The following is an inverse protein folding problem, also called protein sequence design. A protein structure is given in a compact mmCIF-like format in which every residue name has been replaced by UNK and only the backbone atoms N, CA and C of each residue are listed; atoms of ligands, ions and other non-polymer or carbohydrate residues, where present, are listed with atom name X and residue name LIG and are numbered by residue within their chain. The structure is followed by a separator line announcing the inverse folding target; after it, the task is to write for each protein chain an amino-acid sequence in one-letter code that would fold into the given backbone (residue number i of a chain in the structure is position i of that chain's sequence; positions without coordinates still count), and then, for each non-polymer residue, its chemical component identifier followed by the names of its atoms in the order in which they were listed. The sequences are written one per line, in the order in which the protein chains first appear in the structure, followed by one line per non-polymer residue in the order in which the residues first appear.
data_IF_050048966527
#
_entry.id   IF_050048966527
#
_cell.length_a   1.000
_cell.length_b   1.000
_cell.length_c   1.000
_cell.angle_alpha   90.00
_cell.angle_beta   90.00
_cell.angle_gamma   90.00
#
_symmetry.space_group_name_H-M   'P 1'
#
loop_
_entity.id
_entity.type
_entity.pdbx_description
1 polymer ?
#
# COMPACT_ATOMS: atom_id res chain seq x y z
N UNK A 1 52.67 -31.47 -1.29
CA UNK A 1 52.47 -31.05 -2.82
C UNK A 1 50.78 -30.01 -3.04
N UNK A 2 51.68 -29.02 -2.48
CA UNK A 2 50.38 -27.86 -2.65
C UNK A 2 51.01 -26.43 -3.44
N UNK A 3 52.59 -26.59 -3.52
CA UNK A 3 53.37 -25.02 -3.53
C UNK A 3 54.05 -25.85 -5.04
N UNK A 4 53.56 -26.64 -5.86
CA UNK A 4 53.92 -26.87 -6.93
C UNK A 4 53.03 -26.71 -8.22
N UNK A 5 51.43 -26.29 -8.21
CA UNK A 5 50.62 -25.67 -8.94
C UNK A 5 50.66 -24.63 -9.52
N UNK A 6 50.80 -23.42 -7.88
CA UNK A 6 50.89 -22.43 -8.51
C UNK A 6 52.06 -21.92 -9.17
N UNK A 7 53.04 -22.40 -9.22
CA UNK A 7 54.55 -22.01 -10.14
C UNK A 7 53.75 -22.43 -11.94
N UNK A 8 52.76 -22.90 -12.10
CA UNK A 8 52.38 -23.38 -13.42
C UNK A 8 51.14 -22.38 -13.96
N UNK A 9 50.37 -21.91 -13.11
CA UNK A 9 49.71 -20.67 -13.88
C UNK A 9 50.06 -19.09 -14.37
N UNK A 10 51.02 -18.95 -13.20
CA UNK A 10 51.98 -17.18 -13.31
C UNK A 10 52.82 -17.41 -14.89
N UNK A 11 52.91 -18.50 -15.39
CA UNK A 11 53.77 -18.68 -16.78
C UNK A 11 52.79 -18.54 -17.91
N UNK A 12 51.43 -18.70 -17.80
CA UNK A 12 50.56 -18.66 -19.15
C UNK A 12 50.23 -16.49 -18.94
N UNK A 13 49.89 -15.95 -18.05
CA UNK A 13 50.18 -14.74 -17.84
C UNK A 13 50.78 -13.71 -18.76
N UNK A 14 51.94 -14.29 -19.05
CA UNK A 14 53.22 -13.70 -19.87
C UNK A 14 53.12 -13.83 -21.53
N UNK A 15 52.28 -14.22 -21.96
CA UNK A 15 52.04 -14.53 -23.66
C UNK A 15 50.73 -13.84 -24.48
N UNK A 16 50.38 -12.57 -24.45
CA UNK A 16 49.50 -12.01 -25.24
C UNK A 16 49.38 -10.32 -24.94
N UNK A 17 50.49 -9.85 -26.30
CA UNK A 17 50.33 -8.15 -26.08
C UNK A 17 50.22 -7.67 -27.31
N UNK A 18 49.32 -6.69 -27.64
CA UNK A 18 49.28 -5.06 -28.28
C UNK A 18 49.30 -5.85 -29.54
N UNK A 19 49.27 -4.68 -30.93
CA UNK A 19 48.60 -3.62 -30.43
C UNK A 19 47.55 -2.79 -31.57
N UNK A 20 46.71 -2.29 -31.56
CA UNK A 20 46.13 -0.76 -32.23
C UNK A 20 45.71 -0.73 -33.93
N UNK A 21 45.16 0.38 -33.52
CA UNK A 21 45.21 1.08 -34.81
C UNK A 21 44.17 2.48 -34.46
N UNK A 22 44.16 3.49 -35.02
CA UNK A 22 43.25 5.32 -34.85
C UNK A 22 42.29 5.47 -36.21
N UNK A 23 42.03 6.51 -35.91
CA UNK A 23 41.18 7.42 -36.89
C UNK A 23 40.09 6.73 -37.11
N UNK A 24 38.87 7.88 -37.86
CA UNK A 24 38.78 9.25 -38.01
C UNK A 24 37.31 9.93 -37.18
N UNK A 25 37.67 11.17 -37.51
CA UNK A 25 36.86 12.42 -37.39
C UNK A 25 35.71 12.63 -38.59
N UNK A 26 34.82 12.68 -39.18
CA UNK A 26 34.43 13.61 -39.79
C UNK A 26 32.81 14.48 -39.31
N UNK A 27 33.34 16.04 -39.24
CA UNK A 27 32.40 17.10 -39.08
C UNK A 27 31.26 17.25 -40.34
N UNK A 28 30.14 17.93 -40.37
CA UNK A 28 29.66 19.67 -40.35
C UNK A 28 28.26 19.73 -40.61
N UNK A 29 28.25 20.58 -39.75
CA UNK A 29 27.80 22.03 -40.10
C UNK A 29 26.60 22.48 -40.79
N UNK A 30 25.62 23.03 -40.74
CA UNK A 30 25.78 24.65 -40.35
C UNK A 30 24.29 25.45 -40.42
N UNK A 31 24.19 26.02 -39.31
CA UNK A 31 23.18 27.22 -39.38
C UNK A 31 21.71 27.73 -39.56
N UNK A 32 20.97 28.21 -39.16
CA UNK A 32 21.53 29.74 -38.58
C UNK A 32 20.04 30.39 -37.68
N UNK A 33 20.22 31.14 -37.06
CA UNK A 33 19.92 32.70 -36.84
C UNK A 33 19.06 33.50 -37.30
N UNK A 34 18.11 34.32 -36.38
CA UNK A 34 18.36 35.20 -35.75
C UNK A 34 17.65 36.08 -34.77
N UNK A 35 18.28 36.64 -33.81
CA UNK A 35 17.60 37.91 -33.53
C UNK A 35 16.53 38.70 -33.18
N UNK A 36 16.05 39.42 -32.22
CA UNK A 36 16.30 40.30 -30.96
C UNK A 36 15.01 40.82 -30.54
N UNK A 37 14.71 41.20 -29.36
CA UNK A 37 15.82 41.93 -28.24
C UNK A 37 15.26 41.90 -27.08
N UNK A 38 15.32 43.09 -26.13
CA UNK A 38 14.17 43.11 -24.54
C UNK A 38 14.02 44.65 -24.27
N UNK A 39 12.96 44.76 -23.45
CA UNK A 39 12.79 46.17 -22.77
C UNK A 39 11.93 45.41 -21.58
N UNK A 40 12.32 45.98 -20.44
CA UNK A 40 11.04 45.92 -19.03
C UNK A 40 10.52 47.67 -18.30
N UNK A 41 9.96 47.74 -17.49
CA UNK A 41 8.77 46.93 -16.82
C UNK A 41 7.78 48.01 -16.67
N UNK A 42 7.03 47.24 -15.62
CA UNK A 42 6.61 47.28 -14.16
C UNK A 42 5.08 46.11 -14.13
N UNK A 43 5.14 45.90 -13.04
CA UNK A 43 4.86 44.66 -12.61
C UNK A 43 3.21 44.17 -12.76
N UNK A 44 2.89 42.79 -13.85
CA UNK A 44 1.86 42.21 -13.48
C UNK A 44 1.55 40.89 -13.05
N UNK A 45 0.41 40.96 -12.59
CA UNK A 45 -0.26 39.04 -11.98
C UNK A 45 0.68 37.78 -12.86
N UNK A 46 1.11 36.90 -11.92
CA UNK A 46 1.76 35.79 -12.73
C UNK A 46 0.86 34.49 -12.90
N UNK A 47 0.98 34.23 -14.17
CA UNK A 47 0.11 33.35 -14.72
C UNK A 47 -0.43 31.85 -14.32
N UNK A 48 -0.79 31.38 -14.98
CA UNK A 48 -1.10 29.22 -14.73
C UNK A 48 0.27 28.98 -15.26
N UNK A 49 1.21 29.71 -16.14
CA UNK A 49 2.34 28.87 -16.66
C UNK A 49 3.51 29.23 -15.21
N UNK A 50 3.26 30.40 -14.40
CA UNK A 50 4.85 30.73 -13.67
C UNK A 50 4.35 29.47 -12.47
N UNK A 51 2.68 28.79 -12.32
CA UNK A 51 2.83 28.00 -11.56
C UNK A 51 3.06 26.29 -12.00
N UNK A 52 3.02 26.41 -13.33
CA UNK A 52 3.40 24.84 -13.71
C UNK A 52 4.78 25.09 -13.97
N UNK A 53 5.55 26.25 -13.78
CA UNK A 53 7.29 26.29 -13.93
C UNK A 53 7.65 25.86 -12.39
N UNK A 54 7.29 26.59 -11.57
CA UNK A 54 7.50 25.99 -9.92
C UNK A 54 6.99 24.38 -10.02
N UNK A 55 5.94 24.51 -10.51
CA UNK A 55 5.63 22.87 -10.52
C UNK A 55 6.55 21.85 -11.28
N UNK A 56 7.13 21.80 -12.38
CA UNK A 56 7.84 21.73 -13.34
C UNK A 56 9.72 21.65 -12.33
N UNK A 57 10.24 22.79 -11.40
CA UNK A 57 10.86 23.03 -11.24
C UNK A 57 11.21 21.99 -10.00
N UNK A 58 10.04 21.96 -8.88
CA UNK A 58 9.68 21.14 -8.19
C UNK A 58 9.65 19.16 -8.52
N UNK A 59 9.15 18.69 -10.05
CA UNK A 59 9.35 17.97 -10.23
C UNK A 59 10.57 17.87 -10.52
N UNK A 60 11.80 18.82 -10.95
CA UNK A 60 13.03 18.35 -11.49
C UNK A 60 13.84 18.48 -10.23
N UNK A 61 13.20 18.90 -9.26
CA UNK A 61 14.35 18.23 -7.85
C UNK A 61 13.65 16.64 -7.36
N UNK A 62 12.31 16.92 -7.60
CA UNK A 62 11.72 15.17 -7.20
C UNK A 62 12.60 13.95 -7.66
N UNK A 63 12.57 14.49 -9.18
CA UNK A 63 13.04 13.54 -10.33
C UNK A 63 14.89 13.44 -10.13
N UNK A 64 15.55 14.40 -9.36
CA UNK A 64 17.17 14.52 -9.02
C UNK A 64 16.62 13.72 -7.74
N UNK A 65 16.05 13.71 -6.81
CA UNK A 65 15.84 13.18 -5.13
C UNK A 65 15.46 12.03 -5.71
N UNK A 66 14.69 11.44 -6.59
CA UNK A 66 14.58 9.94 -6.90
C UNK A 66 15.75 9.52 -7.49
N UNK A 67 16.30 10.41 -8.56
CA UNK A 67 17.77 9.84 -9.08
C UNK A 67 18.70 9.75 -8.12
N UNK A 68 18.94 10.31 -7.11
CA UNK A 68 19.81 10.11 -5.94
C UNK A 68 19.63 9.00 -5.31
N UNK A 69 18.20 8.76 -4.89
CA UNK A 69 17.65 7.60 -4.17
C UNK A 69 18.05 6.43 -5.44
N UNK A 70 17.56 6.30 -6.65
CA UNK A 70 17.97 5.30 -7.41
C UNK A 70 19.74 5.34 -7.42
N UNK A 71 20.53 6.39 -7.45
CA UNK A 71 22.34 6.56 -7.51
C UNK A 71 22.28 5.88 -5.96
N UNK A 72 21.80 5.76 -4.86
CA UNK A 72 22.02 4.82 -3.76
C UNK A 72 21.94 3.76 -3.62
N UNK A 73 20.47 2.91 -4.39
CA UNK A 73 20.35 2.11 -4.92
C UNK A 73 21.64 1.20 -5.89
N UNK A 74 22.17 2.78 -6.44
CA UNK A 74 23.52 2.20 -7.51
C UNK A 74 24.38 2.14 -6.33
N UNK A 75 24.60 2.76 -5.38
CA UNK A 75 25.55 2.42 -4.29
C UNK A 75 25.51 1.14 -3.44
N UNK A 76 24.12 0.55 -3.28
CA UNK A 76 24.37 -0.70 -2.82
C UNK A 76 24.70 -1.77 -4.55
N UNK A 77 25.83 -1.96 -4.78
CA UNK A 77 25.61 -2.98 -5.68
C UNK A 77 25.55 -4.53 -4.46
N UNK A 78 23.97 -4.13 -5.66
CA UNK A 78 23.66 -5.53 -6.10
C UNK A 78 24.30 -5.63 -7.38
N UNK A 79 25.81 -6.35 -6.93
CA UNK A 79 26.32 -6.80 -8.10
C UNK A 79 24.94 -8.08 -8.73
N UNK A 80 24.54 -7.46 -9.78
CA UNK A 80 23.78 -8.53 -10.36
C UNK A 80 24.65 -9.59 -10.58
N UNK A 81 24.52 -10.91 -10.60
CA UNK A 81 25.27 -11.95 -11.41
C UNK A 81 24.69 -11.56 -12.78
N UNK A 82 25.17 -10.77 -13.82
CA UNK A 82 24.91 -11.26 -14.75
C UNK A 82 25.13 -12.67 -15.16
N UNK A 83 23.75 -13.02 -15.00
CA UNK A 83 23.97 -14.62 -14.91
C UNK A 83 24.48 -14.99 -16.80
N UNK A 84 25.20 -15.19 -16.71
CA UNK A 84 25.75 -15.33 -17.90
C UNK A 84 24.86 -16.15 -18.77
N UNK A 85 23.81 -15.15 -19.56
CA UNK A 85 22.58 -16.30 -20.19
C UNK A 85 23.05 -17.47 -20.79
N UNK A 86 23.27 -18.66 -20.42
CA UNK A 86 23.48 -19.98 -20.93
C UNK A 86 23.00 -19.66 -22.24
N UNK A 87 22.88 -20.39 -23.08
CA UNK A 87 22.35 -21.05 -24.73
C UNK A 87 21.05 -21.46 -24.28
N UNK A 88 20.87 -22.42 -23.14
CA UNK A 88 19.86 -22.85 -23.09
C UNK A 88 18.92 -21.84 -21.87
N UNK A 89 19.52 -20.99 -20.80
CA UNK A 89 18.54 -19.58 -20.37
C UNK A 89 18.26 -19.00 -21.80
N UNK A 90 18.52 -18.78 -23.03
CA UNK A 90 18.35 -17.52 -23.99
C UNK A 90 17.54 -18.52 -24.87
N UNK A 91 17.53 -20.25 -24.86
CA UNK A 91 16.31 -20.40 -25.51
C UNK A 91 15.15 -21.05 -24.54
N UNK A 92 15.19 -21.17 -23.64
CA UNK A 92 14.25 -20.63 -22.56
C UNK A 92 13.46 -20.02 -22.52
N UNK A 93 13.84 -18.35 -22.84
CA UNK A 93 13.34 -16.94 -22.78
C UNK A 93 12.82 -17.05 -23.93
N UNK A 94 13.49 -17.71 -25.14
CA UNK A 94 13.03 -17.54 -26.56
C UNK A 94 11.29 -18.24 -26.59
N UNK A 95 11.45 -19.49 -25.53
CA UNK A 95 10.25 -20.43 -25.61
C UNK A 95 8.86 -19.78 -25.00
N UNK A 96 9.24 -18.76 -23.87
CA UNK A 96 8.06 -18.23 -23.23
C UNK A 96 7.82 -16.73 -23.51
N UNK A 97 8.39 -16.31 -24.37
CA UNK A 97 8.56 -14.81 -24.99
C UNK A 97 7.54 -15.39 -26.06
N UNK A 98 7.45 -16.42 -26.91
CA UNK A 98 6.61 -17.04 -27.90
C UNK A 98 5.26 -16.94 -27.42
N UNK A 99 5.48 -18.03 -26.13
CA UNK A 99 4.24 -18.38 -25.90
C UNK A 99 3.43 -17.30 -25.06
N UNK A 100 3.79 -16.26 -24.40
CA UNK A 100 3.47 -14.93 -23.86
C UNK A 100 2.88 -14.24 -25.06
N UNK A 101 3.50 -13.82 -26.54
CA UNK A 101 3.37 -13.76 -27.54
C UNK A 101 1.88 -13.93 -28.28
N UNK A 102 2.16 -15.28 -28.07
CA UNK A 102 0.62 -16.09 -28.94
C UNK A 102 -0.16 -16.20 -27.74
N UNK A 103 -0.25 -16.06 -26.98
CA UNK A 103 -1.17 -15.72 -25.61
C UNK A 103 -1.81 -14.65 -25.57
N UNK A 104 -0.92 -13.65 -25.74
CA UNK A 104 -1.46 -12.32 -25.99
C UNK A 104 -2.46 -11.70 -27.86
N UNK A 105 -1.83 -12.75 -28.60
CA UNK A 105 -2.51 -12.54 -29.75
C UNK A 105 -4.07 -13.43 -29.73
N UNK A 106 -4.04 -14.25 -29.13
CA UNK A 106 -5.36 -14.90 -28.71
C UNK A 106 -6.04 -14.24 -27.53
N UNK A 107 -5.72 -13.48 -27.30
CA UNK A 107 -6.34 -12.52 -25.75
C UNK A 107 -6.17 -13.84 -24.55
N UNK A 108 -5.30 -14.45 -24.30
CA UNK A 108 -5.27 -15.62 -23.26
C UNK A 108 -4.36 -15.05 -22.50
N UNK A 109 -4.82 -14.24 -21.47
CA UNK A 109 -3.99 -13.14 -20.35
C UNK A 109 -3.28 -14.69 -19.49
N UNK A 110 -4.51 -15.38 -18.73
CA UNK A 110 -3.51 -16.43 -18.24
C UNK A 110 -2.22 -16.97 -18.62
N UNK A 111 -2.17 -17.60 -19.80
CA UNK A 111 -1.22 -18.06 -20.73
C UNK A 111 -0.23 -17.08 -21.15
N UNK A 112 -0.63 -15.53 -21.25
CA UNK A 112 0.47 -14.32 -21.67
C UNK A 112 1.13 -14.38 -20.12
N UNK A 113 0.58 -14.17 -18.84
CA UNK A 113 1.10 -13.71 -17.92
C UNK A 113 1.80 -15.23 -17.27
N UNK A 114 1.48 -16.30 -17.38
CA UNK A 114 2.15 -17.39 -16.88
C UNK A 114 3.29 -17.73 -18.32
N UNK A 115 3.87 -17.55 -19.61
CA UNK A 115 4.57 -17.48 -19.86
C UNK A 115 5.52 -16.43 -19.58
N UNK A 116 4.70 -14.68 -19.20
CA UNK A 116 5.95 -13.82 -18.82
C UNK A 116 6.54 -14.34 -17.83
N UNK A 117 5.38 -14.32 -17.13
CA UNK A 117 6.52 -15.36 -15.45
C UNK A 117 7.38 -15.96 -15.86
N UNK A 118 7.69 -16.91 -16.25
CA UNK A 118 8.21 -17.86 -16.43
C UNK A 118 9.64 -17.58 -17.14
N UNK A 119 9.24 -16.90 -18.05
CA UNK A 119 10.58 -15.67 -19.12
C UNK A 119 11.19 -14.53 -18.70
N UNK A 120 10.52 -13.86 -17.27
CA UNK A 120 11.24 -12.72 -16.21
C UNK A 120 12.06 -13.43 -15.71
N UNK A 121 11.75 -15.00 -14.76
CA UNK A 121 12.23 -15.76 -14.32
C UNK A 121 13.89 -16.27 -15.02
N UNK A 122 14.10 -16.67 -16.34
CA UNK A 122 15.02 -16.94 -17.09
C UNK A 122 15.72 -15.68 -17.07
N UNK A 123 15.74 -14.38 -16.46
CA UNK A 123 16.51 -13.36 -16.27
C UNK A 123 16.79 -12.68 -17.20
N UNK A 124 15.93 -12.27 -18.42
CA UNK A 124 15.24 -11.84 -19.82
C UNK A 124 15.60 -10.38 -19.31
N UNK A 125 16.62 -8.79 -20.00
CA UNK A 125 16.06 -8.32 -19.52
C UNK A 125 14.70 -7.41 -20.41
N UNK A 126 14.17 -8.22 -21.39
CA UNK A 126 13.89 -7.54 -22.56
C UNK A 126 12.26 -7.89 -21.38
N UNK A 127 12.11 -8.94 -21.28
CA UNK A 127 10.36 -9.30 -20.55
C UNK A 127 9.93 -7.98 -19.32
N UNK A 128 11.07 -7.38 -18.44
CA UNK A 128 10.40 -6.45 -18.37
C UNK A 128 9.61 -5.62 -18.89
N UNK A 129 10.04 -4.92 -19.71
CA UNK A 129 10.19 -3.42 -20.40
C UNK A 129 9.03 -4.18 -21.40
N UNK A 130 8.74 -5.42 -21.65
CA UNK A 130 7.61 -5.89 -22.95
C UNK A 130 6.29 -5.79 -21.70
N UNK A 131 6.43 -6.30 -20.80
CA UNK A 131 5.48 -5.98 -19.27
C UNK A 131 5.06 -4.73 -19.35
N UNK A 132 5.70 -3.28 -19.55
CA UNK A 132 5.29 -2.01 -18.96
C UNK A 132 5.06 -1.68 -20.28
N UNK A 133 5.24 -1.89 -21.44
CA UNK A 133 4.86 -1.52 -22.64
C UNK A 133 3.29 -2.10 -23.03
N UNK A 134 3.00 -3.70 -22.78
CA UNK A 134 2.01 -4.10 -22.86
C UNK A 134 0.90 -3.66 -22.15
N UNK A 135 0.86 -3.30 -20.64
CA UNK A 135 0.30 -2.22 -19.46
C UNK A 135 -0.17 -1.03 -20.32
N UNK A 136 0.65 -0.42 -20.68
CA UNK A 136 0.62 1.25 -21.12
C UNK A 136 -0.46 0.83 -22.72
N UNK A 137 0.20 -0.07 -23.50
CA UNK A 137 -1.11 -0.27 -24.70
C UNK A 137 -2.43 -0.60 -24.72
N UNK A 138 -2.25 -1.33 -23.00
CA UNK A 138 -3.58 -1.81 -22.23
C UNK A 138 -4.50 -0.52 -22.10
N UNK A 139 -3.80 0.19 -20.84
CA UNK A 139 -4.02 1.27 -20.51
C UNK A 139 -4.65 3.09 -21.68
N UNK A 140 -3.86 2.83 -22.62
CA UNK A 140 -4.26 3.35 -23.75
C UNK A 140 -5.59 2.98 -24.88
N UNK A 141 -5.69 1.75 -24.81
CA UNK A 141 -6.72 0.97 -25.53
C UNK A 141 -7.86 1.22 -24.82
N UNK A 142 -8.16 1.32 -23.55
CA UNK A 142 -9.04 2.03 -22.95
C UNK A 142 -9.18 3.54 -22.76
N UNK A 143 -8.37 4.23 -22.94
CA UNK A 143 -8.22 6.05 -23.12
C UNK A 143 -8.93 6.34 -24.22
N UNK A 144 -8.84 5.06 -25.46
CA UNK A 144 -9.17 5.14 -26.48
C UNK A 144 -10.44 4.39 -27.18
N UNK A 145 -11.01 4.33 -26.00
CA UNK A 145 -12.47 3.54 -25.83
C UNK A 145 -13.44 5.06 -26.09
N UNK A 146 -14.34 5.38 -27.05
CA UNK A 146 -14.72 6.49 -27.39
C UNK A 146 -15.78 6.43 -26.02
N UNK A 147 -15.45 7.60 -25.37
CA UNK A 147 -16.27 8.24 -23.96
C UNK A 147 -17.65 8.31 -25.02
N UNK A 148 -18.80 7.62 -24.10
CA UNK A 148 -20.08 7.41 -24.60
C UNK A 148 -20.31 9.43 -24.54
N UNK A 149 -20.71 9.93 -25.61
CA UNK A 149 -21.20 11.11 -25.46
C UNK A 149 -22.52 11.36 -24.33
N UNK A 150 -23.10 10.91 -23.62
CA UNK A 150 -24.37 10.89 -22.62
C UNK A 150 -23.85 10.26 -21.53
N UNK A 151 -22.29 9.88 -21.28
CA UNK A 151 -21.65 9.63 -19.92
C UNK A 151 -21.69 10.66 -18.92
N UNK A 152 -22.31 10.50 -17.85
CA UNK A 152 -22.42 11.65 -16.70
C UNK A 152 -21.09 12.01 -16.31
N UNK A 153 -20.25 12.98 -16.94
CA UNK A 153 -18.98 13.40 -16.35
C UNK A 153 -19.11 14.36 -15.50
N UNK A 154 -20.20 14.61 -14.50
CA UNK A 154 -20.78 15.78 -13.87
C UNK A 154 -20.22 15.10 -12.49
N UNK A 155 -19.58 13.79 -11.74
CA UNK A 155 -19.01 13.94 -10.46
C UNK A 155 -17.68 12.96 -11.80
N UNK A 156 -16.65 13.83 -12.08
CA UNK A 156 -15.32 13.29 -12.70
C UNK A 156 -14.74 12.24 -11.15
N UNK A 157 -14.99 12.31 -10.62
CA UNK A 157 -14.63 10.76 -9.44
C UNK A 157 -14.87 9.91 -9.04
N UNK A 158 -16.95 9.42 -9.45
CA UNK A 158 -17.42 8.71 -9.69
C UNK A 158 -17.03 7.86 -10.93
N UNK A 159 -16.77 9.20 -12.27
CA UNK A 159 -16.06 8.34 -13.98
C UNK A 159 -14.47 7.70 -13.21
N UNK A 160 -13.62 8.33 -12.34
CA UNK A 160 -12.59 7.91 -12.19
C UNK A 160 -12.72 6.47 -11.31
N UNK A 161 -13.43 6.37 -10.74
CA UNK A 161 -13.87 5.27 -10.14
C UNK A 161 -14.14 3.99 -10.82
N UNK A 162 -15.33 4.19 -11.74
CA UNK A 162 -16.20 3.24 -12.96
C UNK A 162 -14.63 2.60 -13.80
N UNK A 163 -13.84 3.42 -14.25
CA UNK A 163 -12.46 3.20 -15.04
C UNK A 163 -11.78 2.47 -14.62
N UNK A 164 -11.51 2.96 -13.17
CA UNK A 164 -10.68 2.09 -12.12
C UNK A 164 -11.23 0.51 -12.27
N UNK A 165 -12.58 0.31 -11.86
CA UNK A 165 -13.29 -0.73 -12.11
C UNK A 165 -12.87 -1.45 -13.26
N UNK A 166 -13.33 -1.28 -14.23
CA UNK A 166 -13.37 -1.81 -15.49
C UNK A 166 -12.04 -2.14 -15.99
N UNK A 167 -11.24 -1.44 -15.99
CA UNK A 167 -9.57 -1.88 -15.85
C UNK A 167 -9.15 -2.78 -14.68
N UNK A 168 -9.78 -2.66 -13.59
CA UNK A 168 -9.35 -3.99 -12.56
C UNK A 168 -9.77 -5.16 -13.71
N UNK A 169 -10.99 -5.56 -13.81
CA UNK A 169 -12.07 -6.04 -14.26
C UNK A 169 -11.32 -6.36 -15.99
N UNK A 170 -10.89 -6.15 -16.43
CA UNK A 170 -9.97 -6.25 -17.61
C UNK A 170 -8.89 -7.31 -17.05
N UNK A 171 -7.73 -6.78 -16.47
CA UNK A 171 -6.29 -7.24 -15.90
C UNK A 171 -6.45 -8.46 -14.99
N UNK A 172 -7.16 -8.39 -13.87
CA UNK A 172 -7.55 -9.48 -12.64
C UNK A 172 -7.95 -10.08 -12.65
N UNK A 173 -9.13 -10.43 -13.28
CA UNK A 173 -10.34 -11.14 -12.81
C UNK A 173 -9.80 -12.98 -12.34
N UNK A 174 -9.16 -13.45 -13.49
CA UNK A 174 -8.49 -15.03 -14.10
C UNK A 174 -7.05 -15.12 -13.40
N UNK A 175 -6.81 -13.96 -12.09
CA UNK A 175 -5.60 -13.94 -11.61
C UNK A 175 -6.02 -13.84 -9.96
N UNK A 176 -7.19 -12.99 -9.77
CA UNK A 176 -7.48 -12.39 -8.24
C UNK A 176 -8.94 -12.65 -7.82
N UNK A 177 -9.58 -12.87 -8.91
CA UNK A 177 -11.18 -13.39 -8.71
C UNK A 177 -12.01 -11.91 -8.64
N UNK A 178 -12.92 -11.94 -7.81
CA UNK A 178 -13.90 -10.49 -8.44
C UNK A 178 -13.62 -9.30 -7.82
N UNK A 179 -13.97 -8.24 -8.77
CA UNK A 179 -13.82 -6.91 -8.22
C UNK A 179 -14.19 -6.86 -6.88
N UNK A 180 -15.12 -7.11 -6.66
CA UNK A 180 -15.82 -7.39 -4.99
C UNK A 180 -14.88 -7.71 -4.13
N UNK A 181 -13.98 -8.99 -4.37
CA UNK A 181 -13.65 -10.15 -3.06
C UNK A 181 -12.57 -9.49 -2.20
N UNK A 182 -12.59 -9.86 -0.97
CA UNK A 182 -11.65 -9.44 -0.51
C UNK A 182 -10.46 -10.20 -0.17
N UNK A 183 -9.53 -9.43 0.18
CA UNK A 183 -8.27 -10.13 0.07
C UNK A 183 -8.40 -11.27 1.23
N UNK A 184 -7.36 -12.69 0.65
CA UNK A 184 -7.28 -13.97 1.27
C UNK A 184 -6.11 -14.09 1.74
N UNK A 185 -4.93 -13.61 1.96
CA UNK A 185 -3.96 -13.37 2.66
C UNK A 185 -4.26 -13.22 4.41
N UNK A 186 -3.59 -13.81 4.96
CA UNK A 186 -4.02 -13.83 6.32
C UNK A 186 -2.88 -12.68 6.99
N UNK A 187 -3.07 -11.80 8.30
CA UNK A 187 -2.01 -11.46 9.00
C UNK A 187 -1.68 -12.88 9.49
N UNK A 188 -0.32 -12.42 10.15
CA UNK A 188 0.79 -13.20 11.23
C UNK A 188 0.94 -14.10 9.80
N UNK A 189 1.68 -14.31 9.21
CA UNK A 189 1.69 -14.91 7.95
C UNK A 189 3.25 -15.80 7.95
N UNK A 190 4.54 -14.93 8.43
CA UNK A 190 5.15 -15.32 9.28
C UNK A 190 5.86 -15.06 10.15
N UNK A 191 5.33 -15.34 11.45
CA UNK A 191 5.11 -14.94 12.67
C UNK A 191 5.73 -16.59 13.36
N UNK A 192 4.78 -17.62 13.37
CA UNK A 192 5.40 -18.97 14.06
C UNK A 192 5.90 -19.64 12.13
N UNK A 193 5.95 -19.19 11.55
CA UNK A 193 6.56 -19.75 10.11
C UNK A 193 8.02 -19.00 9.65
N UNK A 194 9.11 -19.50 9.14
CA UNK A 194 10.47 -18.93 8.71
C UNK A 194 9.83 -18.65 7.36
N UNK A 195 10.07 -17.47 6.52
CA UNK A 195 9.87 -17.15 5.15
C UNK A 195 11.55 -18.02 4.42
N UNK A 196 10.71 -18.74 3.63
CA UNK A 196 11.37 -19.68 2.92
C UNK A 196 12.06 -18.89 1.68
N UNK A 197 13.09 -18.63 1.77
CA UNK A 197 14.19 -17.96 0.25
C UNK A 197 14.53 -16.55 0.14
N UNK A 198 13.73 -16.28 1.07
CA UNK A 198 14.25 -14.48 1.37
C UNK A 198 13.17 -13.82 0.67
N UNK A 199 11.59 -14.49 0.54
CA UNK A 199 10.81 -13.74 -0.16
C UNK A 199 9.82 -12.97 0.95
N UNK A 200 10.19 -12.67 2.02
CA UNK A 200 9.35 -11.49 2.93
C UNK A 200 10.80 -10.77 4.37
N UNK A 201 10.63 -9.83 4.10
CA UNK A 201 11.31 -8.89 5.38
C UNK A 201 10.31 -7.37 5.07
N UNK A 202 11.03 -6.45 6.09
CA UNK A 202 10.77 -4.96 6.30
C UNK A 202 10.24 -4.18 5.07
N UNK A 203 9.09 -4.16 5.04
CA UNK A 203 8.65 -3.18 3.33
C UNK A 203 8.26 -1.77 3.86
N UNK A 204 7.72 -1.58 2.84
CA UNK A 204 7.26 0.20 3.27
C UNK A 204 5.74 -0.14 3.19
N UNK A 205 4.83 0.21 4.11
CA UNK A 205 3.19 -0.19 4.27
C UNK A 205 2.65 1.26 4.57
N UNK A 206 1.36 1.56 4.42
CA UNK A 206 0.54 2.36 5.24
C UNK A 206 0.00 2.28 6.43
N UNK A 207 -0.11 2.62 6.94
CA UNK A 207 -0.65 2.62 8.40
C UNK A 207 -2.33 3.73 8.26
N UNK A 208 -3.48 2.93 8.79
CA UNK A 208 -4.57 4.01 8.65
C UNK A 208 -5.02 3.99 9.88
N UNK A 209 -4.72 5.06 10.33
CA UNK A 209 -5.43 6.04 11.67
C UNK A 209 -6.81 6.13 11.41
N UNK A 210 -7.13 7.39 10.79
CA UNK A 210 -8.80 7.25 10.72
C UNK A 210 -9.31 7.43 9.25
N UNK A 211 -10.69 7.35 9.19
CA UNK A 211 -11.56 7.57 8.01
C UNK A 211 -13.10 8.31 8.77
N UNK A 212 -12.61 10.01 7.83
CA UNK A 212 -13.40 10.95 8.57
C UNK A 212 -14.59 11.73 7.05
N UNK A 213 -15.82 11.70 7.48
CA UNK A 213 -16.48 12.31 6.59
C UNK A 213 -16.11 14.33 6.93
N UNK A 214 -14.88 14.91 6.98
CA UNK A 214 -15.08 16.38 6.99
C UNK A 214 -16.02 17.71 6.34
N UNK A 215 -16.35 16.60 5.61
CA UNK A 215 -17.46 18.08 5.09
C UNK A 215 -18.50 17.14 4.36
N UNK A 216 -19.46 18.19 4.06
CA UNK A 216 -21.20 17.77 3.36
C UNK A 216 -21.29 18.50 2.39
N UNK A 217 -22.30 18.36 1.19
CA UNK A 217 -22.31 19.78 0.39
C UNK A 217 -24.29 19.19 0.42
N UNK A 218 -24.38 20.38 -0.32
CA UNK A 218 -26.17 20.51 -0.47
C UNK A 218 -26.76 19.27 -0.74
N UNK A 219 -27.65 19.19 0.16
CA UNK A 219 -28.67 18.08 0.03
C UNK A 219 -28.50 17.19 1.11
N UNK A 220 -27.60 16.80 1.97
CA UNK A 220 -27.26 16.10 3.03
C UNK A 220 -26.82 16.86 4.36
N UNK A 221 -27.48 16.15 5.45
CA UNK A 221 -27.48 16.63 6.86
C UNK A 221 -26.94 15.84 7.83
N UNK A 222 -26.70 16.51 8.52
CA UNK A 222 -26.03 15.09 10.21
C UNK A 222 -27.89 15.22 10.98
N UNK A 223 -27.54 14.16 11.42
CA UNK A 223 -26.73 12.96 11.51
C UNK A 223 -27.17 12.01 10.40
N UNK A 224 -25.90 11.17 10.17
CA UNK A 224 -25.59 10.48 8.54
C UNK A 224 -25.71 8.68 8.62
N UNK A 225 -26.80 8.26 8.24
CA UNK A 225 -26.49 6.36 8.52
C UNK A 225 -25.96 6.19 7.24
N UNK A 226 -24.39 6.08 7.37
CA UNK A 226 -23.49 5.32 6.77
C UNK A 226 -23.20 4.17 6.58
N UNK A 227 -23.76 3.49 5.05
CA UNK A 227 -23.10 2.21 4.48
C UNK A 227 -22.48 2.02 3.58
N UNK A 228 -21.83 0.93 3.54
CA UNK A 228 -21.05 0.83 2.17
C UNK A 228 -19.23 0.23 2.62
N UNK A 229 -18.23 0.57 1.66
CA UNK A 229 -17.12 0.52 2.13
C UNK A 229 -16.32 1.15 2.12
N UNK A 230 -15.12 1.15 2.79
CA UNK A 230 -13.63 1.78 2.46
C UNK A 230 -12.80 0.72 2.51
N UNK A 231 -11.74 0.45 1.22
CA UNK A 231 -10.74 -0.63 1.42
C UNK A 231 -9.33 -0.20 0.79
N UNK A 232 -8.79 -0.68 0.89
CA UNK A 232 -6.95 -0.58 0.37
C UNK A 232 -6.73 -1.83 -0.41
N UNK A 233 -6.48 -1.37 -1.81
CA UNK A 233 -5.83 -2.31 -2.34
C UNK A 233 -4.50 -2.27 -2.73
N UNK A 234 -4.07 -3.17 -2.80
CA UNK A 234 -2.41 -3.11 -3.10
C UNK A 234 -2.33 -4.61 -3.93
N UNK A 235 -0.44 -4.31 -4.34
CA UNK A 235 -0.04 -5.42 -4.97
C UNK A 235 0.29 -6.85 -4.59
N UNK A 236 -0.05 -7.08 -3.30
CA UNK A 236 -0.15 -8.57 -2.87
C UNK A 236 -1.26 -9.46 -3.67
N UNK A 237 -2.48 -8.87 -3.47
CA UNK A 237 -3.50 -9.44 -3.86
C UNK A 237 -4.43 -8.69 -4.97
N UNK A 238 -4.69 -7.40 -5.00
CA UNK A 238 -5.32 -6.55 -5.64
C UNK A 238 -7.07 -6.66 -5.46
N UNK A 239 -7.11 -7.47 -4.20
CA UNK A 239 -8.21 -7.52 -3.46
C UNK A 239 -8.92 -6.54 -2.58
N UNK A 240 -9.92 -6.15 -1.87
CA UNK A 240 -10.41 -5.50 -0.37
C UNK A 240 -9.53 -6.34 0.78
N UNK A 241 -8.52 -5.21 1.22
CA UNK A 241 -8.22 -5.28 2.62
C UNK A 241 -8.65 -4.23 2.86
N UNK A 242 -10.17 -4.67 2.84
CA UNK A 242 -11.66 -3.98 4.27
C UNK A 242 -10.62 -2.94 5.36
N UNK A 243 -11.35 -1.46 5.48
CA UNK A 243 -11.13 -1.00 6.58
C UNK A 243 -12.15 -0.50 6.95
N UNK A 244 -13.56 -0.40 6.44
CA UNK A 244 -14.66 0.09 6.69
C UNK A 244 -15.56 -1.04 5.78
N UNK A 245 -16.25 -1.62 6.56
CA UNK A 245 -17.68 -2.05 5.94
C UNK A 245 -19.14 -2.19 6.82
N UNK A 246 -19.90 -2.14 6.21
CA UNK A 246 -21.33 -2.14 7.00
C UNK A 246 -22.01 -2.21 5.63
N UNK A 247 -23.51 -2.90 6.17
CA UNK A 247 -24.74 -3.13 5.21
C UNK A 247 -25.52 -2.18 5.55
N UNK A 248 -27.04 -2.42 4.55
CA UNK A 248 -27.92 -1.20 4.83
C UNK A 248 -28.53 -1.01 6.02
N UNK A 249 -28.70 -2.87 6.29
CA UNK A 249 -29.55 -3.21 7.27
C UNK A 249 -28.88 -2.41 8.95
N UNK A 250 -27.62 -2.32 8.88
CA UNK A 250 -26.28 -2.20 9.96
C UNK A 250 -25.62 -1.66 9.93
N UNK A 251 -26.46 -0.35 9.68
CA UNK A 251 -25.32 1.80 8.90
C UNK A 251 -24.86 1.63 10.26
N UNK A 252 -23.13 2.52 10.45
CA UNK A 252 -23.27 3.56 10.89
C UNK A 252 -24.23 4.58 11.54
N UNK A 253 -24.28 5.17 12.71
CA UNK A 253 -24.70 6.55 12.78
C UNK A 253 -23.49 7.29 12.70
N UNK A 254 -23.55 8.45 12.14
CA UNK A 254 -22.19 9.63 11.96
C UNK A 254 -23.14 11.01 12.55
N UNK A 255 -21.85 11.48 13.25
CA UNK A 255 -22.89 12.95 13.82
C UNK A 255 -21.74 13.74 13.82
N UNK A 256 -21.98 15.18 13.61
CA UNK A 256 -21.31 15.91 12.78
C UNK A 256 -19.55 16.58 14.07
N UNK A 257 -20.48 15.78 15.31
CA UNK A 257 -18.67 16.12 16.42
C UNK A 257 -18.49 14.82 16.63
N UNK A 258 -19.14 13.91 15.82
CA UNK A 258 -17.83 12.59 15.64
C UNK A 258 -17.80 12.17 14.07
N UNK A 259 -17.16 13.29 13.20
CA UNK A 259 -17.15 12.37 11.55
C UNK A 259 -16.73 11.25 11.58
N UNK A 260 -16.38 10.62 12.41
CA UNK A 260 -15.32 9.41 12.45
C UNK A 260 -15.80 7.59 11.61
N UNK A 261 -15.63 7.08 10.87
CA UNK A 261 -15.62 5.62 10.67
C UNK A 261 -14.80 5.20 11.85
N UNK A 262 -15.93 3.54 12.40
CA UNK A 262 -15.41 2.90 13.31
C UNK A 262 -14.67 1.87 12.26
N UNK A 263 -13.23 2.06 12.24
CA UNK A 263 -12.61 1.44 11.39
C UNK A 263 -12.80 -0.64 11.89
N UNK A 264 -12.66 -1.69 11.15
CA UNK A 264 -12.88 -2.91 11.33
C UNK A 264 -11.24 -3.18 10.62
N UNK A 265 -10.52 -2.85 10.09
CA UNK A 265 -9.43 -3.22 9.62
C UNK A 265 -8.24 -2.11 9.67
N UNK A 266 -7.08 -2.28 8.72
CA UNK A 266 -6.61 -3.45 7.81
C UNK A 266 -7.28 -4.48 7.87
N UNK A 267 -6.97 -5.85 7.48
CA UNK A 267 -7.21 -7.42 7.65
C UNK A 267 -5.60 -7.72 8.27
N UNK A 268 -5.10 -7.52 7.35
CA UNK A 268 -3.52 -7.65 7.11
C UNK A 268 -2.63 -6.25 6.63
N UNK A 269 -1.14 -5.85 7.29
CA UNK A 269 -0.33 -4.54 6.31
C UNK A 269 -1.18 -4.33 4.52
N UNK A 270 -0.53 -3.00 5.25
CA UNK A 270 -0.95 -2.50 3.47
C UNK A 270 0.10 -2.08 2.90
N UNK A 271 0.49 -3.18 1.59
CA UNK A 271 1.95 -2.79 1.30
C UNK A 271 2.57 -2.18 0.00
N UNK A 272 3.45 -1.11 -0.14
CA UNK A 272 3.53 0.27 -0.49
C UNK A 272 4.66 -0.77 -2.10
N UNK A 273 4.77 -0.79 -2.63
CA UNK A 273 5.60 -1.45 -3.42
C UNK A 273 4.85 -0.70 -5.19
N UNK A 274 3.72 -1.47 -5.29
CA UNK A 274 3.06 -0.52 -6.79
C UNK A 274 1.94 0.25 -6.04
N UNK A 275 1.28 1.38 -6.43
CA UNK A 275 0.66 2.14 -6.13
C UNK A 275 -0.98 1.49 -5.44
N UNK A 276 -0.91 1.91 -3.82
CA UNK A 276 -1.93 1.19 -3.11
C UNK A 276 -3.54 2.26 -3.88
N UNK A 277 -4.62 1.59 -4.12
CA UNK A 277 -5.62 2.37 -4.46
C UNK A 277 -6.56 2.31 -3.38
N UNK A 278 -6.71 3.38 -2.49
CA UNK A 278 -8.25 3.48 -2.07
C UNK A 278 -9.43 3.01 -2.30
N UNK A 279 -9.94 2.77 -2.39
CA UNK A 279 -11.48 2.68 -2.57
C UNK A 279 -12.29 3.49 -1.74
N UNK A 280 -13.01 4.01 -2.00
CA UNK A 280 -14.49 4.05 -1.17
C UNK A 280 -15.61 4.23 -1.99
N UNK A 281 -16.67 3.49 -1.46
CA UNK A 281 -17.61 3.66 -2.16
C UNK A 281 -19.03 3.72 -0.87
N UNK A 282 -18.96 4.47 -0.34
CA UNK A 282 -20.26 4.72 0.97
C UNK A 282 -21.27 5.66 0.37
N UNK A 283 -22.37 5.70 1.03
CA UNK A 283 -24.15 5.81 0.99
C UNK A 283 -24.75 6.10 2.24
N UNK A 284 -25.86 7.19 2.14
CA UNK A 284 -26.26 7.68 3.31
C UNK A 284 -27.61 6.72 3.02
N UNK A 285 -28.17 6.41 3.91
CA UNK A 285 -29.66 5.63 3.67
C UNK A 285 -30.59 6.33 3.81
N UNK A 286 -31.72 5.93 2.99
CA UNK A 286 -33.19 6.57 2.71
C UNK A 286 -33.92 5.87 3.11
N UNK A 287 -35.13 6.44 3.48
CA UNK A 287 -36.53 5.70 4.32
C UNK A 287 -36.58 4.00 3.25
N UNK A 288 -36.65 4.23 2.05
CA UNK A 288 -36.55 3.14 1.03
C UNK A 288 -34.97 3.02 0.21
N UNK A 289 -35.01 2.04 -0.23
CA UNK A 289 -33.56 1.92 -1.31
C UNK A 289 -33.03 2.68 -2.27
N UNK A 290 -34.65 3.04 -3.12
CA UNK A 290 -34.45 4.11 -4.22
C UNK A 290 -34.18 5.57 -3.75
N UNK A 291 -34.09 5.92 -2.40
CA UNK A 291 -33.98 7.19 -1.54
C UNK A 291 -32.22 6.83 -0.98
N UNK A 292 -31.54 6.02 -1.24
CA UNK A 292 -29.98 6.20 -0.86
C UNK A 292 -29.16 6.99 -1.42
N UNK A 293 -28.34 7.89 -0.94
CA UNK A 293 -28.00 8.77 -1.72
C UNK A 293 -26.27 8.21 -1.54
N UNK A 294 -25.71 8.47 -2.51
CA UNK A 294 -24.16 8.03 -2.75
C UNK A 294 -23.51 9.19 -1.84
N UNK A 295 -23.05 8.81 -0.89
CA UNK A 295 -21.96 10.44 0.06
C UNK A 295 -20.83 10.24 -0.55
N UNK A 296 -20.18 9.24 -1.17
CA UNK A 296 -19.10 9.63 -2.17
C UNK A 296 -18.32 7.69 -2.98
N UNK A 297 -18.13 8.23 -3.70
CA UNK A 297 -17.72 7.24 -4.45
C UNK A 297 -16.31 7.65 -5.51
N UNK A 298 -15.48 7.25 -4.97
CA UNK A 298 -14.28 7.40 -6.00
C UNK A 298 -13.25 6.37 -5.82
N UNK A 299 -12.03 6.45 -6.32
CA UNK A 299 -10.60 5.82 -6.01
C UNK A 299 -9.25 6.55 -6.24
N UNK A 300 -8.68 6.36 -5.27
CA UNK A 300 -7.74 7.30 -4.60
C UNK A 300 -6.39 6.47 -4.87
N UNK A 301 -5.62 6.92 -5.46
CA UNK A 301 -4.07 6.48 -5.94
C UNK A 301 -3.21 6.68 -4.58
N UNK A 302 -2.59 5.60 -3.65
CA UNK A 302 -0.99 6.10 -2.97
C UNK A 302 0.23 5.39 -4.10
N UNK A 303 1.08 6.42 -4.44
CA UNK A 303 2.37 5.98 -5.15
C UNK A 303 3.19 6.36 -3.89
N UNK A 304 4.04 6.19 -3.87
CA UNK A 304 4.96 5.39 -2.73
C UNK A 304 5.48 6.75 -2.87
N UNK A 305 6.24 7.79 -1.90
CA UNK A 305 6.91 8.84 -1.40
C UNK A 305 7.86 9.22 -1.47
N UNK A 306 8.76 8.81 -1.50
CA UNK A 306 10.17 8.38 -2.08
C UNK A 306 10.92 9.10 -0.74
N UNK A 307 9.85 9.15 0.56
CA UNK A 307 10.77 9.53 1.48
C UNK A 307 11.37 8.50 2.49
N UNK A 308 12.64 8.88 3.36
CA UNK A 308 13.37 8.19 3.54
C UNK A 308 12.90 7.82 5.17
N UNK A 309 12.39 8.39 5.80
CA UNK A 309 11.36 8.37 6.79
C UNK A 309 9.75 8.10 6.96
N UNK A 310 9.24 7.54 7.69
CA UNK A 310 7.76 7.39 8.37
C UNK A 310 7.52 8.81 8.96
N UNK A 311 6.26 8.80 8.07
CA UNK A 311 5.64 10.37 8.43
C UNK A 311 3.73 10.12 8.00
N UNK A 312 2.93 10.95 9.30
CA UNK A 312 1.89 11.22 9.01
C UNK A 312 1.42 11.85 7.94
N UNK A 313 0.39 11.67 7.04
CA UNK A 313 -0.41 12.51 6.09
C UNK A 313 -2.30 12.51 5.84
N UNK A 314 -2.65 13.40 5.67
CA UNK A 314 -3.91 13.43 5.36
C UNK A 314 -4.12 13.25 3.70
N UNK A 315 -4.86 12.59 3.21
CA UNK A 315 -5.44 12.54 1.95
C UNK A 315 -6.89 13.08 2.27
N UNK A 316 -7.53 14.40 1.47
CA UNK A 316 -8.82 14.62 1.13
C UNK A 316 -9.25 14.74 -0.02
N UNK A 317 -10.58 14.57 -0.08
CA UNK A 317 -10.92 13.63 -1.36
C UNK A 317 -12.59 14.78 -1.73
N UNK A 318 -13.00 15.24 -2.35
CA UNK A 318 -14.08 15.66 -2.36
C UNK A 318 -14.98 14.93 -3.82
N UNK A 319 -16.12 13.99 -3.39
CA UNK A 319 -17.47 14.10 -3.92
C UNK A 319 -18.36 14.56 -4.28
N UNK A 320 -19.60 14.47 -4.88
CA UNK A 320 -20.75 15.30 -5.09
C UNK A 320 -21.37 15.41 -3.74
N UNK A 321 -21.12 14.91 -2.81
CA UNK A 321 -22.10 14.80 -1.58
C UNK A 321 -21.60 15.01 -0.47
N UNK A 322 -20.12 14.65 -0.49
CA UNK A 322 -19.28 15.04 0.88
C UNK A 322 -18.06 15.05 0.81
N UNK A 323 -17.17 15.58 1.76
CA UNK A 323 -15.29 15.35 1.47
C UNK A 323 -15.17 14.02 2.44
N UNK A 324 -14.30 13.35 2.00
CA UNK A 324 -13.53 12.31 2.15
C UNK A 324 -12.15 13.16 3.22
N UNK A 325 -11.57 12.55 4.37
CA UNK A 325 -10.56 12.95 4.83
C UNK A 325 -10.07 11.09 5.51
N UNK A 326 -8.34 11.01 4.38
CA UNK A 326 -8.12 9.87 5.30
C UNK A 326 -6.83 10.17 5.90
N UNK A 327 -6.95 9.66 7.32
CA UNK A 327 -5.46 10.09 7.97
C UNK A 327 -4.65 8.83 7.72
N UNK A 328 -3.19 9.10 7.01
CA UNK A 328 -2.21 7.57 6.96
C UNK A 328 -0.93 7.83 7.26
N UNK A 329 -0.77 7.18 7.90
CA UNK A 329 1.10 6.77 7.80
C UNK A 329 2.13 6.29 6.97
N UNK A 330 2.67 6.72 6.36
CA UNK A 330 4.02 5.95 5.28
C UNK A 330 4.98 5.29 6.52
N UNK A 331 4.94 3.83 6.43
CA UNK A 331 5.85 3.68 7.12
C UNK A 331 6.90 2.65 6.66
N UNK A 332 7.96 3.30 7.08
CA UNK A 332 9.35 2.91 6.58
C UNK A 332 10.06 1.61 6.62
N UNK A 333 10.34 0.60 6.19
CA UNK A 333 10.94 -0.81 7.01
C UNK A 333 10.18 -1.07 7.71
N UNK A 334 8.80 -1.54 7.38
CA UNK A 334 7.87 -1.90 8.62
C UNK A 334 7.40 -3.51 8.65
N UNK A 335 7.19 -3.97 9.77
CA UNK A 335 6.38 -5.01 9.94
C UNK A 335 5.08 -5.18 10.30
N UNK A 336 4.39 -6.29 9.89
CA UNK A 336 3.20 -6.16 10.63
C UNK A 336 3.23 -6.72 12.07
N UNK A 337 2.34 -5.92 12.90
CA UNK A 337 1.96 -6.38 14.42
C UNK A 337 0.41 -6.87 14.79
N UNK A 338 -0.05 -7.72 14.48
CA UNK A 338 -1.40 -8.31 15.08
C UNK A 338 -1.46 -8.34 16.47
N UNK A 339 -2.23 -7.36 17.33
CA UNK A 339 -2.51 -7.59 18.53
C UNK A 339 -3.05 -8.51 18.74
N UNK A 340 -3.40 -8.92 19.88
CA UNK A 340 -4.39 -9.86 20.81
C UNK A 340 -4.32 -9.37 22.00
N UNK A 341 -5.47 -9.41 22.72
CA UNK A 341 -5.60 -8.56 24.16
C UNK A 341 -6.25 -10.11 24.61
N UNK A 342 -6.47 -10.39 26.15
CA UNK A 342 -7.08 -11.45 26.72
C UNK A 342 -7.36 -11.16 28.59
N UNK A 343 -8.42 -11.54 28.97
CA UNK A 343 -8.33 -10.80 30.06
C UNK A 343 -8.07 -12.14 31.04
N UNK A 344 -6.77 -12.15 32.21
CA UNK A 344 -6.49 -12.72 32.76
C UNK A 344 -6.54 -12.79 34.45
N UNK A 345 -7.43 -11.90 34.54
CA UNK A 345 -7.56 -11.86 36.52
C UNK A 345 -8.57 -10.70 36.36
N UNK A 346 -9.89 -10.81 37.66
CA UNK A 346 -10.15 -9.68 37.58
C UNK A 346 -11.10 -9.21 36.88
N UNK A 347 -12.28 -8.05 36.71
CA UNK A 347 -13.69 -7.49 36.37
C UNK A 347 -12.86 -6.36 35.63
N UNK A 348 -13.88 -5.80 34.44
CA UNK A 348 -13.71 -4.69 33.94
C UNK A 348 -14.59 -3.82 35.28
N UNK A 349 -14.27 -2.24 35.78
CA UNK A 349 -15.14 -1.81 36.53
C UNK A 349 -16.12 -1.63 36.18
N UNK A 350 -17.28 -1.49 36.44
CA UNK A 350 -19.11 -0.88 36.37
C UNK A 350 -18.84 0.50 36.31
N UNK A 351 -19.70 0.72 35.31
CA UNK A 351 -19.82 2.34 35.14
C UNK A 351 -18.50 3.46 34.66
N UNK A 352 -17.33 2.10 34.17
CA UNK A 352 -16.37 3.30 33.24
C UNK A 352 -16.54 2.16 31.49
N UNK A 353 -16.33 3.49 30.90
CA UNK A 353 -15.99 3.43 29.24
C UNK A 353 -14.48 2.88 29.30
N UNK A 354 -14.57 1.97 28.25
CA UNK A 354 -13.15 1.51 27.61
C UNK A 354 -12.51 1.99 26.50
N UNK A 355 -11.09 2.45 26.56
CA UNK A 355 -10.60 2.61 24.95
C UNK A 355 -9.01 2.05 25.27
N UNK A 356 -9.30 1.51 24.15
CA UNK A 356 -7.84 0.62 23.75
C UNK A 356 -6.94 0.77 22.15
N UNK A 357 -5.76 1.55 22.44
CA UNK A 357 -5.38 2.11 21.40
C UNK A 357 -3.64 1.80 21.45
N UNK A 358 -3.10 1.81 20.29
CA UNK A 358 -1.62 1.42 19.68
C UNK A 358 -1.36 2.58 19.36
N UNK A 359 -0.06 2.87 19.04
CA UNK A 359 0.98 3.90 18.89
C UNK A 359 2.15 3.29 18.76
N UNK A 360 2.63 3.95 17.49
CA UNK A 360 4.28 3.69 17.31
C UNK A 360 5.45 4.47 17.95
N UNK A 361 6.62 4.36 17.97
CA UNK A 361 7.57 5.25 18.59
C UNK A 361 7.72 6.32 17.34
N UNK A 362 7.81 6.34 16.17
CA UNK A 362 7.87 7.41 14.88
C UNK A 362 6.87 8.18 15.14
N UNK A 363 6.12 7.69 14.77
CA UNK A 363 4.41 8.21 15.06
C UNK A 363 3.48 8.25 16.43
N UNK A 364 3.96 8.94 17.68
CA UNK A 364 3.14 8.65 19.12
C UNK A 364 2.45 9.45 19.10
N UNK A 365 2.15 11.05 17.63
CA UNK A 365 0.88 11.91 18.18
C UNK A 365 -0.01 11.15 17.85
N UNK A 366 -0.22 10.28 16.92
CA UNK A 366 -1.24 9.65 16.20
C UNK A 366 -2.03 8.18 17.04
N UNK A 367 -2.96 7.78 17.29
CA UNK A 367 -3.20 7.29 18.00
C UNK A 367 -4.69 5.51 16.86
N UNK A 368 -3.78 4.81 16.99
CA UNK A 368 -4.80 3.67 16.36
C UNK A 368 -5.84 3.08 17.46
N UNK A 369 -6.98 3.79 17.29
CA UNK A 369 -7.74 3.30 18.12
C UNK A 369 -7.97 1.46 17.68
N UNK A 370 -8.19 0.68 18.62
CA UNK A 370 -8.30 -0.86 18.16
C UNK A 370 -9.44 -1.14 19.21
N UNK A 371 -10.31 -0.65 19.90
CA UNK A 371 -11.55 -0.88 20.44
C UNK A 371 -11.85 0.29 21.29
N UNK A 372 -13.46 1.08 20.64
CA UNK A 372 -13.62 1.82 21.94
C UNK A 372 -15.21 1.19 22.26
N UNK A 373 -15.21 1.24 23.40
CA UNK A 373 -16.74 0.67 24.22
C UNK A 373 -17.37 1.59 25.43
N UNK A 374 -18.70 1.42 25.30
CA UNK A 374 -19.24 2.43 25.85
C UNK A 374 -19.56 1.72 27.83
N UNK A 375 -20.99 2.28 27.76
CA UNK A 375 -21.46 1.53 28.74
C UNK A 375 -21.57 -0.33 29.00
N UNK A 376 -21.70 -0.66 27.35
CA UNK A 376 -21.62 -1.55 27.28
C UNK A 376 -20.33 -2.82 28.20
N UNK A 377 -20.93 -3.61 28.90
CA UNK A 377 -19.36 -4.63 29.29
C UNK A 377 -18.45 -4.66 28.02
N UNK A 378 -17.30 -4.48 28.80
CA UNK A 378 -15.94 -5.16 27.52
C UNK A 378 -16.63 -5.98 26.93
N UNK A 379 -16.26 -6.65 26.08
CA UNK A 379 -16.81 -7.66 25.28
C UNK A 379 -15.67 -8.93 25.04
N UNK A 380 -15.47 -9.49 25.87
CA UNK A 380 -14.80 -10.75 26.25
C UNK A 380 -15.71 -12.14 25.98
N UNK A 381 -14.87 -13.03 24.72
CA UNK A 381 -15.41 -13.87 24.60
C UNK A 381 -15.34 -15.25 25.71
N UNK A 382 -16.00 -16.50 25.71
CA UNK A 382 -15.57 -17.14 26.56
C UNK A 382 -14.12 -17.45 26.67
N UNK A 383 -13.17 -17.37 26.16
CA UNK A 383 -11.68 -17.97 26.60
C UNK A 383 -11.19 -17.08 27.21
N UNK A 384 -11.86 -15.82 27.47
CA UNK A 384 -11.19 -14.89 27.71
C UNK A 384 -10.26 -13.34 27.14
N UNK A 385 -10.61 -13.98 25.67
CA UNK A 385 -10.17 -12.96 24.53
C UNK A 385 -11.21 -11.59 24.41
N UNK A 386 -10.33 -10.82 23.89
CA UNK A 386 -11.14 -9.47 23.90
C UNK A 386 -11.28 -8.97 22.65
N UNK A 387 -12.80 -8.50 21.99
CA UNK A 387 -13.33 -8.40 20.77
C UNK A 387 -12.98 -7.59 20.48
N UNK A 388 -11.71 -7.27 19.55
CA UNK A 388 -10.94 -6.33 19.10
C UNK A 388 -11.95 -5.14 17.61
N UNK A 389 -12.41 -4.40 17.87
CA UNK A 389 -12.80 -3.95 16.30
C UNK A 389 -11.80 -3.79 15.25
N UNK A 390 -10.63 -3.73 15.85
CA UNK A 390 -9.36 -4.21 14.53
C UNK A 390 -7.80 -4.38 15.51
N UNK A 391 -7.19 -5.00 14.89
CA UNK A 391 -5.75 -5.58 15.57
C UNK A 391 -4.73 -5.11 14.73
N UNK A 392 -4.81 -4.68 13.54
CA UNK A 392 -3.10 -5.23 12.39
C UNK A 392 -2.67 -3.53 12.64
N UNK A 393 -1.71 -3.80 12.99
CA UNK A 393 -0.39 -2.37 13.11
C UNK A 393 0.69 -2.50 12.16
N UNK A 394 1.13 -2.01 11.44
CA UNK A 394 2.57 -1.35 10.65
C UNK A 394 3.22 -0.77 11.40
N UNK A 395 4.42 -1.14 12.24
CA UNK A 395 5.36 -0.75 12.73
C UNK A 395 6.69 -1.32 12.39
N UNK A 396 7.78 0.29 12.71
CA UNK A 396 9.23 0.39 12.06
C UNK A 396 9.80 -1.18 12.69
N UNK A 397 10.73 -1.99 11.99
CA UNK A 397 11.62 -3.17 12.64
C UNK A 397 12.51 -2.94 13.45
N UNK A 398 12.76 -1.80 13.42
CA UNK A 398 13.72 -1.22 14.65
C UNK A 398 12.72 -0.34 15.59
N UNK A 399 11.46 -0.31 15.63
CA UNK A 399 10.77 0.46 16.31
C UNK A 399 10.49 0.40 17.59
N UNK A 400 9.49 0.64 18.38
CA UNK A 400 8.14 0.02 19.18
C UNK A 400 6.97 -0.06 19.06
N UNK A 401 6.31 -0.77 19.35
CA UNK A 401 4.91 -0.72 19.56
C UNK A 401 3.99 -0.53 21.01
N UNK A 402 3.25 0.39 21.56
CA UNK A 402 2.56 0.56 22.83
C UNK A 402 1.68 0.30 22.54
N UNK A 403 1.03 -0.19 23.47
CA UNK A 403 -0.35 -0.72 23.45
C UNK A 403 -1.24 -0.35 24.82
N UNK A 404 -1.85 0.37 24.44
CA UNK A 404 -2.12 1.48 25.78
C UNK A 404 -4.23 1.10 25.85
N UNK A 405 -4.62 1.05 27.16
CA UNK A 405 -5.94 0.86 27.84
C UNK A 405 -6.17 1.83 28.33
N UNK A 406 -7.13 2.92 28.14
CA UNK A 406 -7.81 4.02 29.20
C UNK A 406 -9.25 3.39 29.32
N UNK A 407 -9.45 3.72 30.67
CA UNK A 407 -10.72 3.97 31.56
C UNK A 407 -10.92 4.92 32.18
N UNK A 408 -12.19 5.56 31.59
CA UNK A 408 -12.79 6.64 32.11
C UNK A 408 -14.20 6.05 32.74
N UNK A 409 -14.51 7.00 33.72
CA UNK A 409 -15.68 7.11 34.63
C UNK A 409 -16.99 7.48 33.89
N UNK A 410 -18.20 7.22 34.24
CA UNK A 410 -18.49 8.04 33.23
C UNK A 410 -19.29 9.53 33.98
N UNK A 411 -19.56 9.33 35.01
CA UNK A 411 -20.53 10.51 36.10
C UNK A 411 -18.92 11.53 36.47
N UNK A 412 -17.78 10.84 37.30
CA UNK A 412 -17.16 12.08 37.32
C UNK A 412 -16.00 12.19 36.73
N UNK A 413 -15.96 11.34 35.87
CA UNK A 413 -14.99 11.72 34.21
C UNK A 413 -13.41 11.42 35.01
N UNK A 414 -13.16 10.76 35.92
CA UNK A 414 -11.85 10.17 36.39
C UNK A 414 -11.43 9.07 35.48
N UNK A 415 -9.80 8.95 35.34
CA UNK A 415 -9.31 8.32 34.28
C UNK A 415 -8.25 7.84 34.80
N UNK A 416 -8.42 6.25 34.68
CA UNK A 416 -7.06 5.23 34.94
C UNK A 416 -6.62 4.99 33.37
N UNK A 417 -5.21 4.36 33.19
CA UNK A 417 -3.84 4.05 31.90
C UNK A 417 -3.50 4.12 32.35
N UNK A 418 -3.54 2.26 31.83
CA UNK A 418 -2.22 1.36 31.22
C UNK A 418 -1.28 1.12 30.36
N UNK A 419 0.00 1.11 30.08
CA UNK A 419 0.68 1.03 28.62
C UNK A 419 1.88 -0.28 28.69
N UNK A 420 1.37 -1.11 27.78
CA UNK A 420 2.63 -1.87 27.40
C UNK A 420 3.70 -1.42 26.36
N UNK A 421 4.71 -1.23 26.51
CA UNK A 421 5.90 -1.06 25.22
C UNK A 421 6.52 -2.61 24.83
N UNK A 422 6.13 -2.86 23.61
CA UNK A 422 6.84 -3.96 23.18
C UNK A 422 7.79 -3.48 21.68
N UNK A 423 9.44 -4.00 22.15
CA UNK A 423 10.40 -3.71 20.70
C UNK A 423 9.66 -5.09 19.30
N UNK A 424 9.81 -4.60 18.53
CA UNK A 424 9.24 -4.49 17.14
C UNK A 424 10.40 -6.17 17.06
N UNK A 425 9.79 -6.45 16.14
CA UNK A 425 9.88 -7.70 15.54
C UNK A 425 10.00 -8.29 14.51
N UNK A 426 10.75 -9.53 13.78
CA UNK A 426 10.44 -9.66 12.37
C UNK A 426 9.89 -10.94 12.33
N UNK A 427 9.55 -11.70 13.58
CA UNK A 427 9.03 -12.92 14.07
C UNK A 427 8.64 -13.30 15.62
N UNK A 428 8.03 -14.45 15.39
CA UNK A 428 7.94 -14.60 17.05
C UNK A 428 6.84 -13.68 17.53
N UNK A 429 6.21 -14.12 18.56
CA UNK A 429 5.33 -13.28 19.94
C UNK A 429 6.06 -12.47 20.79
N UNK A 430 5.39 -11.46 20.96
CA UNK A 430 5.62 -10.36 22.40
C UNK A 430 4.75 -10.16 23.23
N UNK A 431 5.01 -10.45 24.57
CA UNK A 431 4.22 -9.98 25.67
C UNK A 431 4.04 -8.98 26.14
N UNK A 432 3.06 -8.28 26.83
CA UNK A 432 3.13 -7.02 27.84
C UNK A 432 1.92 -7.27 28.78
N UNK A 433 1.75 -7.26 30.14
CA UNK A 433 0.50 -6.68 31.05
C UNK A 433 0.15 -5.89 31.15
N UNK A 434 -1.35 -5.22 31.13
CA UNK A 434 -1.86 -4.17 31.41
C UNK A 434 -2.63 -4.51 32.60
N UNK A 435 -2.61 -3.65 33.49
CA UNK A 435 -3.92 -3.35 34.96
C UNK A 435 -4.57 -1.98 34.86
N UNK A 436 -5.83 -2.27 34.95
CA UNK A 436 -6.53 -0.91 34.96
C UNK A 436 -7.84 -1.54 36.36
N UNK A 437 -7.60 -0.93 37.50
CA UNK A 437 -8.05 -1.32 39.05
C UNK A 437 -7.66 -2.75 39.30
N UNK A 438 -8.82 -3.72 39.28
CA UNK A 438 -8.89 -5.28 39.59
C UNK A 438 -8.11 -5.66 37.82
N UNK A 439 -8.58 -5.23 36.40
CA UNK A 439 -9.26 -6.05 35.46
C UNK A 439 -7.24 -6.31 35.26
N UNK A 440 -6.84 -7.00 34.78
CA UNK A 440 -5.40 -7.63 34.51
C UNK A 440 -5.51 -8.29 33.01
N UNK A 441 -5.07 -7.74 32.40
CA UNK A 441 -5.01 -8.02 30.79
C UNK A 441 -3.56 -8.00 30.37
N UNK A 442 -3.16 -9.71 29.13
CA UNK A 442 -2.10 -10.14 28.62
C UNK A 442 -2.35 -9.42 27.17
N UNK A 443 -1.15 -9.02 26.96
CA UNK A 443 -1.58 -8.35 25.57
C UNK A 443 -0.74 -9.28 24.72
N UNK A 444 -1.01 -9.97 23.64
CA UNK A 444 -0.23 -10.83 22.75
C UNK A 444 -0.04 -9.87 21.65
N UNK A 445 1.36 -9.70 20.71
CA UNK A 445 1.57 -9.13 20.04
C UNK A 445 2.57 -10.24 18.85
N UNK A 446 1.80 -10.73 17.68
CA UNK A 446 2.18 -11.35 16.63
C UNK A 446 3.10 -10.99 15.73
N UNK A 447 4.96 -11.03 15.42
CA UNK A 447 4.67 -10.01 14.75
C UNK A 447 5.67 -11.13 12.97
N UNK A 448 5.03 -10.36 12.35
CA UNK A 448 5.48 -11.25 10.89
C UNK A 448 5.96 -9.94 10.08
N UNK A 449 6.93 -10.91 8.85
CA UNK A 449 7.64 -10.22 7.90
C UNK A 449 6.46 -10.09 7.18
N UNK A 450 6.64 -9.56 5.83
CA UNK A 450 5.37 -8.95 4.73
C UNK A 450 5.83 -9.36 3.61
N UNK A 451 5.57 -10.20 2.92
CA UNK A 451 6.20 -11.03 1.33
C UNK A 451 6.01 -9.85 0.56
N UNK A 452 7.48 -9.79 -0.51
CA UNK A 452 7.92 -8.74 -1.72
C UNK A 452 7.60 -9.48 -3.12
N UNK A 453 7.39 -9.14 -3.94
CA UNK A 453 7.09 -9.66 -5.07
C UNK A 453 8.13 -10.27 -5.82
N UNK A 454 8.24 -11.80 -6.64
CA UNK A 454 7.33 -12.62 -7.20
C UNK A 454 6.24 -13.44 -6.85
N UNK A 455 6.57 -13.98 -5.87
CA UNK A 455 6.31 -15.74 -5.84
C UNK A 455 4.55 -16.03 -5.49
N UNK A 456 3.72 -15.13 -5.31
CA UNK A 456 2.22 -15.15 -4.72
C UNK A 456 1.50 -16.52 -5.21
N UNK A 457 1.78 -16.99 -6.45
CA UNK A 457 1.19 -18.06 -7.23
C UNK A 457 1.53 -19.26 -6.18
N UNK A 458 2.17 -19.59 -5.67
CA UNK A 458 2.93 -20.95 -5.46
C UNK A 458 2.57 -21.07 -3.90
N UNK A 459 1.94 -20.22 -3.34
CA UNK A 459 1.21 -20.94 -1.92
C UNK A 459 0.18 -21.79 -1.98
N UNK A 460 0.01 -23.09 -1.88
CA UNK A 460 -0.73 -24.14 -1.63
C UNK A 460 -1.54 -23.24 -0.50
N UNK A 461 -3.58 -23.10 -1.07
CA UNK A 461 -4.37 -22.92 0.00
C UNK A 461 -4.39 -24.09 0.77
N UNK A 462 -4.10 -23.66 2.44
CA UNK A 462 -4.60 -24.59 3.45
C UNK A 462 -6.26 -25.37 2.70
N UNK A 463 -5.88 -26.34 2.69
CA UNK A 463 -6.80 -27.60 2.78
C UNK A 463 -7.36 -27.04 4.37
N UNK A 464 -8.94 -27.27 3.94
CA UNK A 464 -9.83 -27.09 5.68
C UNK A 464 -10.29 -28.00 6.05
#
# INVERSE_FOLDING_TARGET
MREAEEAQEEAERRKRGGPGRKMKKRKTETGKSSKKAAAAAVPVEMSVGEVESDLARTREIVEAATAKILARMKGIVIKEPAKTMTEEDVAAAAVYRAKAEEARRNEDRPEESSALRKWIATGDPEAVKCRKRWIAEDMEALRLRDMDPDEDTSDWRAFEAKEFREFWEYLYPKSFGKFEDNTRIPNMLYTDKKSSGGTAHPIRTLQVFTVKVAGLQDGVHWPLQVFGVVAARDCLDHNRNVIFQRERDNCQMIHKENPYLTLTGPSRAIVVVDPVWFEVALKVKGATESEDKELSYHVDPYYISGSMNSYVFNRVRTSRLSTMELTLGDMVHSVEATISVKVVGGEWPQGFRGVFTATTASIDEEKIELLGFGDDKLPVVADGSIQLSRSVVSVEDDGQLRVSVMARHLVDRSVRRASGVLAAKTSSRSYANLEVFSCKMEVTVAWSLLPYWPHYRDMPCPSI
#
